data_IF_654121306882
#
_entry.id   IF_654121306882
#
_cell.length_a   1.000
_cell.length_b   1.000
_cell.length_c   1.000
_cell.angle_alpha   90.00
_cell.angle_beta   90.00
_cell.angle_gamma   90.00
#
_symmetry.space_group_name_H-M   'P 1'
#
loop_
_entity.id
_entity.type
_entity.pdbx_description
1 polymer ?
#
# COMPACT_ATOMS: atom_id res chain seq x y z
N UNK A 1 9.07 27.91 3.65
CA UNK A 1 8.82 27.31 2.76
C UNK A 1 9.49 25.76 3.23
N UNK A 2 9.39 24.76 3.48
CA UNK A 2 10.29 23.53 3.37
C UNK A 2 11.58 23.98 2.97
N UNK A 3 12.84 23.19 4.10
CA UNK A 3 14.19 23.39 2.77
C UNK A 3 14.23 22.64 1.68
N UNK A 4 13.87 21.79 1.59
CA UNK A 4 13.90 20.93 0.32
C UNK A 4 12.80 21.31 -0.80
N UNK A 5 11.96 22.04 -1.12
CA UNK A 5 11.22 22.46 -1.76
C UNK A 5 11.66 23.90 -2.19
N UNK A 6 12.83 24.88 -1.28
CA UNK A 6 13.56 25.86 -1.62
C UNK A 6 14.82 25.67 -2.30
N UNK A 7 15.44 24.20 -1.86
CA UNK A 7 16.34 23.27 -2.93
C UNK A 7 16.00 23.21 -4.34
N UNK A 8 14.90 22.44 -4.56
CA UNK A 8 14.20 22.25 -5.96
C UNK A 8 14.16 23.11 -6.36
N UNK A 9 12.97 24.35 -5.88
CA UNK A 9 12.80 25.65 -6.58
C UNK A 9 14.08 26.32 -7.61
N UNK A 10 15.26 26.13 -6.74
CA UNK A 10 17.13 26.75 -7.35
C UNK A 10 17.56 25.86 -8.38
N UNK A 11 16.86 25.07 -8.94
CA UNK A 11 17.54 23.93 -10.06
C UNK A 11 16.64 24.39 -11.36
N UNK A 12 17.25 24.69 -12.92
CA UNK A 12 16.60 25.34 -13.79
C UNK A 12 16.26 24.38 -14.17
N UNK A 13 16.00 22.82 -13.81
CA UNK A 13 14.96 22.02 -14.25
C UNK A 13 13.72 21.82 -13.61
N UNK A 14 13.12 22.32 -12.46
CA UNK A 14 12.30 22.15 -11.65
C UNK A 14 10.89 22.42 -12.03
N UNK A 15 10.66 23.28 -13.19
CA UNK A 15 9.48 22.94 -14.00
C UNK A 15 9.64 21.71 -14.67
N UNK A 16 9.99 21.56 -15.07
CA UNK A 16 10.15 20.20 -16.04
C UNK A 16 10.05 18.90 -15.18
N UNK A 17 10.73 18.46 -13.80
CA UNK A 17 10.27 17.53 -12.58
C UNK A 17 9.18 17.35 -12.15
N UNK A 18 8.52 18.72 -12.06
CA UNK A 18 7.14 18.91 -11.47
C UNK A 18 6.20 18.69 -12.27
N UNK A 19 6.40 18.64 -13.64
CA UNK A 19 5.51 18.49 -14.38
C UNK A 19 5.15 16.95 -14.66
N UNK A 20 6.55 16.34 -14.93
CA UNK A 20 6.49 14.95 -14.92
C UNK A 20 6.06 13.97 -13.58
N UNK A 21 6.31 14.80 -12.48
CA UNK A 21 5.77 13.98 -11.06
C UNK A 21 3.97 14.28 -11.22
N UNK A 22 3.86 15.45 -11.18
CA UNK A 22 2.31 15.25 -11.23
C UNK A 22 1.78 14.62 -12.43
N UNK A 23 2.17 14.52 -13.73
CA UNK A 23 1.60 13.60 -14.58
C UNK A 23 1.89 12.18 -14.59
N UNK A 24 2.67 11.39 -13.29
CA UNK A 24 2.94 10.44 -12.59
C UNK A 24 2.18 10.06 -12.10
N UNK A 25 1.84 11.15 -10.96
CA UNK A 25 0.76 11.21 -10.09
C UNK A 25 -0.54 10.86 -10.27
N UNK A 26 -0.56 11.36 -11.66
CA UNK A 26 -2.19 11.18 -11.95
C UNK A 26 -2.59 9.47 -13.01
N UNK A 27 -1.18 9.22 -13.37
CA UNK A 27 -1.28 8.29 -13.94
C UNK A 27 -1.20 6.80 -12.96
N UNK A 28 -0.39 6.69 -11.66
CA UNK A 28 -0.92 6.27 -10.77
C UNK A 28 -2.20 5.91 -10.02
N UNK A 29 -2.40 7.01 -9.82
CA UNK A 29 -4.10 7.13 -9.43
C UNK A 29 -5.11 6.40 -10.12
N UNK A 30 -4.85 6.88 -11.53
CA UNK A 30 -5.81 6.18 -12.61
C UNK A 30 -5.71 4.55 -12.54
N UNK A 31 -4.55 4.06 -13.06
CA UNK A 31 -3.74 2.76 -12.36
C UNK A 31 -4.14 2.13 -11.36
N UNK A 32 -4.37 2.88 -10.50
CA UNK A 32 -4.87 2.40 -8.61
C UNK A 32 -6.59 1.92 -8.83
N UNK A 33 -7.11 2.71 -9.34
CA UNK A 33 -8.82 3.05 -9.52
C UNK A 33 -8.84 1.75 -10.33
N UNK A 34 -8.40 1.45 -11.39
CA UNK A 34 -8.57 0.40 -12.15
C UNK A 34 -7.96 -0.81 -11.80
N UNK A 35 -6.53 -1.03 -10.90
CA UNK A 35 -7.09 -2.36 -10.36
C UNK A 35 -8.16 -2.50 -9.31
N UNK A 36 -8.67 -1.55 -8.66
CA UNK A 36 -9.94 -1.98 -7.65
C UNK A 36 -10.68 -2.19 -8.11
N UNK A 37 -11.16 -1.75 -9.91
CA UNK A 37 -12.18 -2.13 -10.46
C UNK A 37 -11.89 -3.49 -11.23
N UNK A 38 -10.81 -4.00 -11.26
CA UNK A 38 -11.06 -5.22 -12.23
C UNK A 38 -9.99 -6.41 -11.28
N UNK A 39 -9.58 -6.28 -10.01
CA UNK A 39 -9.12 -7.39 -9.02
C UNK A 39 -10.48 -7.74 -8.83
N UNK A 40 -10.28 -9.52 -8.63
CA UNK A 40 -11.41 -10.28 -8.06
C UNK A 40 -10.83 -11.40 -6.99
N UNK A 41 -11.63 -12.06 -6.30
CA UNK A 41 -11.17 -12.74 -5.28
C UNK A 41 -10.72 -14.06 -5.43
N UNK A 42 -10.75 -14.27 -6.59
CA UNK A 42 -9.85 -15.13 -7.39
C UNK A 42 -8.23 -15.11 -7.36
N UNK A 43 -8.07 -13.77 -7.52
CA UNK A 43 -6.71 -12.90 -7.65
C UNK A 43 -5.87 -12.30 -6.48
N UNK A 44 -4.95 -13.44 -6.26
CA UNK A 44 -4.11 -12.47 -5.28
C UNK A 44 -3.27 -11.85 -5.83
N UNK A 45 -3.52 -10.32 -5.33
CA UNK A 45 -2.58 -9.34 -6.36
C UNK A 45 -2.48 -8.00 -5.09
N UNK A 46 -1.12 -7.32 -5.53
CA UNK A 46 -0.55 -6.36 -4.49
C UNK A 46 -0.41 -5.06 -5.96
N UNK A 47 -1.10 -3.90 -5.41
CA UNK A 47 -1.43 -2.33 -6.14
C UNK A 47 0.17 -1.99 -5.31
N UNK A 48 1.33 -1.59 -5.80
CA UNK A 48 2.53 -1.07 -5.52
C UNK A 48 3.15 0.16 -6.04
N UNK A 49 2.90 1.18 -6.29
CA UNK A 49 3.41 2.46 -6.68
C UNK A 49 3.07 2.45 -7.95
N UNK A 50 2.33 2.10 -8.23
CA UNK A 50 1.62 2.34 -9.46
C UNK A 50 1.80 0.79 -10.26
N UNK A 51 2.35 -0.18 -10.08
CA UNK A 51 2.25 -1.82 -10.46
C UNK A 51 1.13 -2.91 -9.96
N UNK A 52 0.74 -3.52 -10.93
CA UNK A 52 0.31 -4.55 -10.77
C UNK A 52 0.86 -5.70 -10.36
N UNK A 53 1.19 -6.39 -9.12
CA UNK A 53 1.92 -7.82 -8.81
C UNK A 53 0.95 -8.74 -8.82
N UNK A 54 1.20 -9.71 -9.43
CA UNK A 54 0.06 -11.43 -9.41
C UNK A 54 1.22 -12.33 -8.71
N UNK A 55 0.66 -12.85 -7.57
CA UNK A 55 0.97 -13.96 -6.89
C UNK A 55 0.92 -15.33 -7.39
N UNK A 56 1.99 -15.93 -7.52
CA UNK A 56 2.13 -17.42 -7.60
C UNK A 56 1.22 -17.99 -6.67
N UNK A 57 0.63 -19.28 -7.27
CA UNK A 57 0.38 -20.40 -5.89
C UNK A 57 0.84 -20.65 -4.79
N UNK A 58 0.58 -20.29 -3.34
CA UNK A 58 0.76 -20.50 -2.33
C UNK A 58 1.22 -21.88 -2.05
N UNK A 59 2.27 -22.46 -1.50
CA UNK A 59 2.99 -24.11 -1.55
C UNK A 59 2.19 -24.35 -0.15
N UNK A 60 1.93 -25.16 0.06
CA UNK A 60 1.08 -25.91 1.39
C UNK A 60 2.17 -25.25 2.22
N UNK A 61 3.19 -25.89 2.44
CA UNK A 61 3.84 -25.39 3.84
C UNK A 61 4.02 -23.87 4.35
N UNK A 62 3.73 -23.31 3.53
CA UNK A 62 3.80 -21.80 3.92
C UNK A 62 2.37 -21.07 4.57
N UNK A 63 1.42 -21.99 3.74
CA UNK A 63 -0.18 -22.17 4.17
C UNK A 63 -0.17 -23.06 5.20
N UNK A 64 0.50 -23.75 5.61
CA UNK A 64 0.31 -24.51 7.01
C UNK A 64 0.72 -23.56 7.98
N UNK A 65 1.78 -22.92 7.96
CA UNK A 65 2.68 -21.95 9.04
C UNK A 65 1.62 -20.34 9.24
N UNK A 66 1.82 -20.38 8.22
CA UNK A 66 0.79 -18.89 8.71
C UNK A 66 -0.10 -19.17 9.11
N UNK A 67 -1.30 -20.40 8.99
CA UNK A 67 -2.37 -20.81 9.37
C UNK A 67 -2.10 -21.20 11.05
N UNK A 68 -0.76 -21.81 11.56
CA UNK A 68 -0.95 -21.99 12.94
C UNK A 68 -0.59 -21.00 13.60
N UNK A 69 0.41 -19.34 13.44
CA UNK A 69 0.40 -18.45 13.62
C UNK A 69 -1.05 -17.76 13.52
N UNK A 70 -1.49 -17.68 12.62
CA UNK A 70 -3.35 -17.15 12.50
C UNK A 70 -3.69 -17.31 13.92
N UNK A 71 -4.27 -18.43 14.28
CA UNK A 71 -4.37 -19.37 15.14
C UNK A 71 -3.84 -18.80 16.40
N UNK A 72 -2.57 -18.80 16.72
CA UNK A 72 -2.15 -18.60 17.83
C UNK A 72 -2.24 -16.77 18.18
N UNK A 73 -2.19 -16.02 17.51
CA UNK A 73 -2.63 -14.60 17.37
C UNK A 73 -4.07 -14.26 17.22
N UNK A 74 -4.73 -15.16 16.46
CA UNK A 74 -6.69 -14.79 16.62
C UNK A 74 -6.85 -15.07 18.05
N UNK A 75 -6.76 -16.00 18.83
CA UNK A 75 -6.93 -16.84 19.73
C UNK A 75 -6.59 -15.82 20.84
N UNK A 76 -5.66 -15.40 21.13
CA UNK A 76 -4.72 -14.66 21.82
C UNK A 76 -5.89 -13.29 21.70
N UNK A 77 -5.91 -12.91 20.42
CA UNK A 77 -6.60 -11.06 20.41
C UNK A 77 -8.20 -10.88 20.78
N UNK A 78 -9.04 -12.49 19.64
CA UNK A 78 -10.08 -12.41 20.53
C UNK A 78 -10.82 -12.65 22.22
N UNK A 79 -9.59 -13.55 23.01
CA UNK A 79 -9.58 -13.81 24.39
C UNK A 79 -9.21 -12.68 25.11
N UNK A 80 -9.21 -11.55 24.68
CA UNK A 80 -8.07 -10.62 25.35
C UNK A 80 -8.97 -9.12 24.69
N UNK A 81 -9.90 -9.38 23.68
CA UNK A 81 -10.75 -8.02 23.37
C UNK A 81 -10.09 -6.81 22.45
N UNK A 82 -8.72 -7.64 21.98
CA UNK A 82 -7.94 -6.39 21.82
C UNK A 82 -7.85 -6.10 20.13
N UNK A 83 -9.29 -6.78 19.30
CA UNK A 83 -9.12 -6.26 18.17
C UNK A 83 -9.82 -7.33 17.05
N UNK A 84 -8.89 -6.90 15.96
CA UNK A 84 -8.54 -7.95 14.49
C UNK A 84 -7.83 -8.08 14.04
N UNK A 85 -7.69 -9.89 13.64
CA UNK A 85 -6.16 -10.49 13.00
C UNK A 85 -6.74 -11.00 11.69
N UNK A 86 -5.78 -10.45 10.68
CA UNK A 86 -6.34 -10.82 8.83
C UNK A 86 -5.23 -11.88 8.35
N UNK A 87 -5.76 -12.28 7.59
CA UNK A 87 -5.12 -13.48 7.09
C UNK A 87 -4.88 -13.64 5.75
N UNK A 88 -4.20 -13.33 4.61
CA UNK A 88 -3.59 -13.99 3.24
C UNK A 88 -4.46 -13.08 2.42
N UNK A 89 -6.13 -12.97 1.97
CA UNK A 89 -7.03 -12.17 1.80
C UNK A 89 -7.60 -11.27 1.75
N UNK A 90 -6.80 -10.67 2.22
CA UNK A 90 -7.44 -9.03 2.72
C UNK A 90 -6.98 -8.09 2.20
N UNK A 91 -8.21 -6.91 1.54
CA UNK A 91 -7.28 -5.87 0.51
C UNK A 91 -7.10 -4.65 1.76
N UNK A 92 -5.64 -3.78 1.75
CA UNK A 92 -5.05 -3.26 2.75
C UNK A 92 -4.84 -2.17 1.74
N UNK A 93 -5.43 -1.24 1.76
CA UNK A 93 -5.21 0.06 1.12
C UNK A 93 -3.75 0.59 2.43
N UNK A 94 -3.09 1.16 1.56
CA UNK A 94 -1.58 2.29 2.79
C UNK A 94 -1.22 3.61 2.21
N UNK A 95 -1.91 4.27 2.71
CA UNK A 95 -1.51 5.66 2.36
C UNK A 95 -0.49 6.70 3.52
N UNK A 96 0.14 7.68 3.15
CA UNK A 96 0.89 8.01 3.66
C UNK A 96 0.16 8.93 4.49
N UNK A 97 0.63 9.02 5.75
CA UNK A 97 -0.53 9.76 6.83
C UNK A 97 0.12 11.31 6.56
N UNK A 98 -0.81 12.36 5.98
CA UNK A 98 -0.31 13.72 5.70
C UNK A 98 -0.87 14.88 6.96
N UNK A 99 -1.28 14.22 8.35
CA UNK A 99 -1.47 14.69 8.92
C UNK A 99 -0.37 14.96 10.08
N UNK A 100 0.59 14.68 10.06
CA UNK A 100 1.77 14.72 11.15
C UNK A 100 2.86 15.60 10.39
N UNK A 101 2.28 16.72 9.47
CA UNK A 101 2.99 17.70 8.77
C UNK A 101 2.51 18.94 10.01
N UNK A 102 3.28 19.00 11.47
CA UNK A 102 3.64 20.22 12.31
C UNK A 102 2.70 21.34 12.17
N UNK A 103 1.46 20.76 12.51
CA UNK A 103 0.56 22.26 12.69
C UNK A 103 0.08 22.43 14.22
N UNK A 104 0.74 23.12 15.14
CA UNK A 104 0.35 23.34 16.66
C UNK A 104 1.51 24.78 16.77
#
# INVERSE_FOLDING_TARGET
MEPEVERLMGQSNVKQIFKELKASLEREEKQRNQFYAQIHEQQKAEFIRGKVIIHSPVKKRHSDASTYLLRLLADFVDAHELGYVGHEKIMVKLEFDTSSDGSA
#
